data_IF_263025027943
#
_entry.id   IF_263025027943
#
_cell.length_a   1.000
_cell.length_b   1.000
_cell.length_c   1.000
_cell.angle_alpha   90.00
_cell.angle_beta   90.00
_cell.angle_gamma   90.00
#
_symmetry.space_group_name_H-M   'P 1'
#
loop_
_entity.id
_entity.type
_entity.pdbx_description
1 polymer ?
#
# COMPACT_ATOMS: atom_id res chain seq x y z
N UNK A 1 12.41 0.07 16.15
CA UNK A 1 12.89 -0.91 15.04
C UNK A 1 11.74 -0.92 13.34
N UNK A 2 11.82 0.31 13.26
CA UNK A 2 11.20 0.39 12.20
C UNK A 2 11.27 0.45 10.81
N UNK A 3 12.49 0.43 10.89
CA UNK A 3 13.17 0.39 9.32
C UNK A 3 13.25 -1.16 8.68
N UNK A 4 12.96 -1.95 9.21
CA UNK A 4 12.60 -3.24 8.82
C UNK A 4 12.04 -3.67 7.44
N UNK A 5 10.23 -3.19 7.89
CA UNK A 5 9.28 -3.02 7.47
C UNK A 5 9.61 -2.04 6.15
N UNK A 6 10.30 -0.96 6.28
CA UNK A 6 10.62 -0.02 5.33
C UNK A 6 11.25 -0.58 4.41
N UNK A 7 12.51 -1.26 4.32
CA UNK A 7 13.46 -2.27 3.97
C UNK A 7 12.84 -3.09 3.27
N UNK A 8 11.78 -3.97 3.79
CA UNK A 8 11.18 -5.08 2.96
C UNK A 8 10.55 -4.85 2.02
N UNK A 9 9.96 -3.10 2.52
CA UNK A 9 9.20 -2.96 0.92
C UNK A 9 9.72 -2.48 -0.35
N UNK A 10 10.94 -1.80 0.36
CA UNK A 10 12.17 -1.07 -0.75
C UNK A 10 12.91 -2.26 -1.39
N UNK A 11 13.08 -3.23 -0.93
CA UNK A 11 13.47 -4.58 -1.78
C UNK A 11 12.11 -4.57 -2.53
N UNK A 12 10.87 -4.97 -2.05
CA UNK A 12 9.99 -5.36 -2.99
C UNK A 12 9.94 -4.53 -4.44
N UNK A 13 9.68 -3.27 -3.95
CA UNK A 13 9.55 -2.05 -5.09
C UNK A 13 10.89 -2.25 -6.15
N UNK A 14 12.06 -2.69 -5.39
CA UNK A 14 12.99 -2.82 -6.42
C UNK A 14 13.40 -3.72 -7.18
N UNK A 15 12.46 -5.00 -7.27
CA UNK A 15 11.80 -6.05 -7.84
C UNK A 15 10.41 -5.98 -8.85
N UNK A 16 9.50 -5.24 -8.28
CA UNK A 16 8.19 -4.91 -9.11
C UNK A 16 8.02 -3.23 -9.67
N UNK A 17 8.55 -2.82 -10.17
CA UNK A 17 8.27 -1.24 -10.91
C UNK A 17 6.77 -1.14 -10.72
N UNK A 18 6.06 0.35 -10.32
CA UNK A 18 4.95 0.42 -10.01
C UNK A 18 4.55 0.52 -11.31
N UNK A 19 4.77 0.37 -12.72
CA UNK A 19 4.18 0.54 -13.95
C UNK A 19 3.80 -0.95 -14.23
N UNK A 20 4.55 -1.80 -13.44
CA UNK A 20 3.56 -3.30 -13.57
C UNK A 20 2.91 -3.92 -12.84
N UNK A 21 1.99 -3.16 -11.65
CA UNK A 21 1.18 -2.94 -10.60
C UNK A 21 -0.12 -2.45 -11.36
N UNK A 22 -0.94 -3.22 -10.73
CA UNK A 22 -2.80 -3.71 -11.61
C UNK A 22 -3.12 -2.56 -10.96
N UNK A 23 -3.98 -1.41 -11.24
CA UNK A 23 -4.40 -0.48 -10.94
C UNK A 23 -5.33 -1.08 -9.45
N UNK A 24 -4.68 0.12 -8.45
CA UNK A 24 -5.58 -0.18 -7.26
C UNK A 24 -6.77 0.94 -7.06
N UNK A 25 -8.02 0.19 -6.49
CA UNK A 25 -9.35 0.99 -6.38
C UNK A 25 -9.12 2.43 -5.82
N UNK A 26 -7.37 2.68 -5.03
CA UNK A 26 -7.47 3.84 -4.46
C UNK A 26 -6.23 5.03 -5.19
N UNK A 27 -5.82 4.63 -6.48
CA UNK A 27 -5.00 4.92 -7.38
C UNK A 27 -3.56 4.88 -6.67
N UNK A 28 -3.06 4.50 -5.23
CA UNK A 28 -1.99 4.50 -4.64
C UNK A 28 -2.11 2.95 -4.21
N UNK A 29 -0.34 2.50 -4.74
CA UNK A 29 -0.61 1.04 -4.43
C UNK A 29 -0.65 0.93 -2.66
N UNK A 30 -1.40 -0.44 -2.22
CA UNK A 30 -1.02 -0.53 -0.69
C UNK A 30 0.21 -0.46 -0.01
N UNK A 31 0.95 -1.03 -0.71
CA UNK A 31 2.65 -0.88 -0.41
C UNK A 31 3.24 0.13 -0.31
N UNK A 32 2.58 1.45 -0.96
CA UNK A 32 2.88 2.63 -0.92
C UNK A 32 1.87 3.52 0.45
N UNK A 33 0.90 3.32 0.47
CA UNK A 33 0.54 3.98 1.51
C UNK A 33 0.52 3.70 2.71
N UNK A 34 0.83 2.20 3.44
CA UNK A 34 1.60 1.00 4.43
C UNK A 34 3.14 2.25 4.59
N UNK A 35 3.91 2.62 3.24
CA UNK A 35 5.42 2.79 3.50
C UNK A 35 4.90 4.45 4.14
N UNK A 36 4.14 5.21 3.36
CA UNK A 36 4.20 6.49 3.91
C UNK A 36 3.53 6.69 5.60
N UNK A 37 2.67 5.82 5.57
CA UNK A 37 2.16 5.97 6.86
C UNK A 37 2.91 5.17 8.20
N UNK A 38 3.80 4.50 7.53
CA UNK A 38 4.67 3.99 8.38
C UNK A 38 6.05 4.90 8.87
N UNK A 39 6.38 5.32 7.91
CA UNK A 39 7.23 6.47 7.92
C UNK A 39 6.76 8.18 8.88
N UNK A 40 5.51 8.42 8.48
CA UNK A 40 4.86 9.29 9.06
C UNK A 40 4.61 9.17 10.78
N UNK A 41 3.31 8.20 10.68
CA UNK A 41 3.01 7.57 12.04
C UNK A 41 3.65 6.33 12.67
N UNK A 42 4.21 5.75 12.62
CA UNK A 42 5.18 4.64 12.40
C UNK A 42 4.34 3.22 12.28
N UNK A 43 5.13 2.15 12.71
CA UNK A 43 5.24 1.36 12.24
C UNK A 43 3.56 0.33 12.77
N UNK A 44 2.65 0.99 14.27
CA UNK A 44 1.46 0.14 14.21
C UNK A 44 0.70 0.61 13.07
N UNK A 45 0.74 2.67 12.65
CA UNK A 45 0.29 3.14 11.87
C UNK A 45 -0.13 2.47 11.11
N UNK A 46 1.35 2.22 10.05
CA UNK A 46 1.37 1.55 8.54
C UNK A 46 0.76 0.21 9.01
N UNK A 47 0.77 -1.12 9.60
CA UNK A 47 -0.14 -2.06 9.68
C UNK A 47 -1.60 -2.29 9.54
N UNK A 48 -2.10 -0.94 10.71
CA UNK A 48 -3.74 -0.83 10.60
C UNK A 48 -4.11 0.19 9.55
N UNK A 49 -3.33 0.77 8.58
CA UNK A 49 -3.10 1.50 7.11
C UNK A 49 -3.57 0.31 6.49
N UNK A 50 -2.70 -0.70 6.47
CA UNK A 50 -2.85 -2.01 5.73
C UNK A 50 -4.00 -3.29 5.86
N UNK A 51 -4.80 -3.24 6.95
CA UNK A 51 -5.36 -3.84 7.75
C UNK A 51 -6.76 -3.02 7.18
N UNK A 52 -6.86 -1.36 7.32
CA UNK A 52 -7.66 -0.88 6.49
C UNK A 52 -8.15 -0.98 4.92
N UNK A 53 -6.68 -0.81 4.64
CA UNK A 53 -6.97 -1.02 2.61
C UNK A 53 -7.41 -2.47 2.74
N UNK A 54 -7.38 -3.83 3.19
CA UNK A 54 -7.25 -4.93 2.83
C UNK A 54 -9.03 -5.36 3.10
N UNK A 55 -9.35 -4.59 4.00
CA UNK A 55 -10.96 -4.85 4.24
C UNK A 55 -11.31 -3.84 3.14
N UNK A 56 -11.21 -2.82 2.99
CA UNK A 56 -11.76 -1.73 1.71
C UNK A 56 -11.97 -2.43 0.69
N UNK A 57 -10.22 -2.85 0.08
CA UNK A 57 -10.01 -3.72 -1.19
C UNK A 57 -10.92 -4.68 -1.40
N UNK A 58 -11.72 -6.00 -0.32
CA UNK A 58 -11.68 -7.41 -0.99
C UNK A 58 -13.12 -7.21 -0.76
N UNK A 59 -13.96 -6.38 -0.76
CA UNK A 59 -15.56 -6.41 -0.77
C UNK A 59 -16.67 -6.37 -1.52
N UNK A 60 -16.54 -5.08 -2.34
CA UNK A 60 -16.97 -4.93 -3.42
C UNK A 60 -16.70 -3.67 -4.45
N UNK A 61 -15.84 -3.26 -4.23
CA UNK A 61 -15.36 -1.76 -4.61
C UNK A 61 -15.04 -2.49 -6.61
N UNK A 62 -15.58 -1.64 -7.36
CA UNK A 62 -15.13 -1.44 -8.74
C UNK A 62 -14.86 -0.31 -9.00
N UNK A 63 -13.37 -0.37 -9.65
CA UNK A 63 -13.29 0.87 -10.02
C UNK A 63 -14.24 1.58 -10.72
N UNK A 64 -14.82 2.41 -11.12
CA UNK A 64 -15.67 3.28 -12.05
C UNK A 64 -14.42 4.61 -12.73
N UNK A 65 -13.99 3.87 -13.85
CA UNK A 65 -13.32 4.82 -14.47
C UNK A 65 -14.48 5.72 -15.52
N UNK A 66 -14.91 7.05 -14.71
CA UNK A 66 -15.58 7.23 -15.84
C UNK A 66 -14.84 8.15 -17.27
N UNK A 67 -15.15 7.95 -18.49
CA UNK A 67 -14.32 8.45 -19.66
C UNK A 67 -14.75 9.93 -19.36
#
# INVERSE_FOLDING_TARGET
MKNLLILLIKIYWWGIPPAKRRKCIFRTSCSKYVYEKTIHDGFISGLKAFRYRFQNCRSSAYLIENP
#
